data_IF_191572935246
#
_entry.id   IF_191572935246
#
_cell.length_a   1.000
_cell.length_b   1.000
_cell.length_c   1.000
_cell.angle_alpha   90.00
_cell.angle_beta   90.00
_cell.angle_gamma   90.00
#
_symmetry.space_group_name_H-M   'P 1'
#
loop_
_entity.id
_entity.type
_entity.pdbx_description
1 polymer ?
#
# COMPACT_ATOMS: atom_id res chain seq x y z
N UNK A 1 -14.42 -22.16 24.65
CA UNK A 1 -14.60 -22.98 23.74
C UNK A 1 -13.61 -23.87 23.80
N UNK A 2 -14.81 -25.65 23.19
CA UNK A 2 -14.12 -26.39 22.85
C UNK A 2 -13.59 -26.70 22.36
N UNK A 3 -12.22 -27.64 22.38
CA UNK A 3 -11.04 -28.10 20.99
C UNK A 3 -11.47 -28.42 19.87
N UNK A 4 -12.27 -29.33 20.10
CA UNK A 4 -13.34 -29.68 18.92
C UNK A 4 -13.78 -28.33 18.18
N UNK A 5 -14.53 -27.56 18.68
CA UNK A 5 -14.98 -26.73 17.94
C UNK A 5 -14.13 -25.21 17.62
N UNK A 6 -12.87 -25.30 18.26
CA UNK A 6 -11.79 -24.07 17.61
C UNK A 6 -11.38 -25.13 16.59
N UNK A 7 -11.26 -26.43 16.76
CA UNK A 7 -10.89 -27.32 15.16
C UNK A 7 -11.92 -26.85 14.00
N UNK A 8 -13.04 -27.09 14.23
CA UNK A 8 -14.13 -26.79 13.40
C UNK A 8 -14.13 -25.49 12.82
N UNK A 9 -14.06 -24.18 13.83
CA UNK A 9 -13.71 -22.97 13.39
C UNK A 9 -12.64 -22.97 11.89
N UNK A 10 -11.47 -23.52 12.78
CA UNK A 10 -10.08 -23.17 12.04
C UNK A 10 -10.65 -23.95 10.77
N UNK A 11 -11.01 -25.24 10.24
CA UNK A 11 -11.14 -25.68 9.17
C UNK A 11 -12.34 -24.86 8.25
N UNK A 12 -13.16 -24.43 9.29
CA UNK A 12 -13.89 -23.65 7.76
C UNK A 12 -13.50 -21.86 7.32
N UNK A 13 -12.48 -21.66 8.36
CA UNK A 13 -12.13 -20.16 8.44
C UNK A 13 -11.36 -20.63 6.81
N UNK A 14 -10.52 -21.76 6.55
CA UNK A 14 -9.38 -21.73 5.72
C UNK A 14 -10.47 -22.23 4.41
N UNK A 15 -11.26 -23.14 4.56
CA UNK A 15 -12.55 -23.64 3.29
C UNK A 15 -12.52 -22.39 2.82
N UNK A 16 -13.49 -21.52 3.23
CA UNK A 16 -14.34 -20.28 2.88
C UNK A 16 -13.10 -19.46 2.84
N UNK A 17 -11.75 -19.05 3.52
CA UNK A 17 -10.66 -18.42 3.11
C UNK A 17 -10.35 -18.24 1.62
N UNK A 18 -10.01 -19.39 1.41
CA UNK A 18 -9.13 -20.26 0.28
C UNK A 18 -10.25 -20.05 -0.91
N UNK A 19 -11.14 -20.57 -0.45
CA UNK A 19 -12.35 -20.57 -1.48
C UNK A 19 -13.22 -19.56 -1.66
N UNK A 20 -13.14 -18.48 -1.18
CA UNK A 20 -13.92 -16.95 -1.10
C UNK A 20 -13.15 -15.75 -2.24
N UNK A 21 -11.59 -16.15 -1.92
CA UNK A 21 -10.16 -15.49 -2.00
C UNK A 21 -10.17 -16.06 -4.09
N UNK A 22 -9.82 -17.36 -3.84
CA UNK A 22 -10.14 -17.85 -5.32
C UNK A 22 -11.14 -17.55 -6.55
N UNK A 23 -12.19 -17.73 -5.83
CA UNK A 23 -13.86 -17.25 -6.28
C UNK A 23 -13.73 -16.14 -6.82
N UNK A 24 -13.62 -15.07 -5.49
CA UNK A 24 -13.32 -13.52 -6.24
C UNK A 24 -12.36 -13.55 -7.02
N UNK A 25 -10.83 -14.03 -7.04
CA UNK A 25 -10.29 -13.83 -8.16
C UNK A 25 -10.37 -14.36 -10.08
N UNK A 26 -11.22 -15.18 -9.58
CA UNK A 26 -11.85 -15.95 -11.05
C UNK A 26 -13.30 -15.32 -11.29
N UNK A 27 -13.55 -14.55 -10.78
CA UNK A 27 -14.92 -13.67 -10.59
C UNK A 27 -14.45 -12.48 -11.57
N UNK A 28 -13.05 -12.03 -10.97
CA UNK A 28 -12.48 -10.35 -10.86
C UNK A 28 -11.95 -10.83 -12.65
N UNK A 29 -11.42 -11.85 -12.79
CA UNK A 29 -10.65 -12.13 -14.45
C UNK A 29 -11.74 -12.32 -15.64
N UNK A 30 -12.71 -12.55 -14.88
CA UNK A 30 -13.96 -12.60 -16.09
C UNK A 30 -14.52 -11.12 -16.00
N UNK A 31 -13.74 -10.35 -15.27
CA UNK A 31 -14.30 -8.80 -15.17
C UNK A 31 -13.57 -8.13 -15.37
N UNK A 32 -12.32 -8.32 -16.00
CA UNK A 32 -11.48 -7.44 -15.91
C UNK A 32 -11.93 -5.58 -16.49
N UNK A 33 -11.45 -5.19 -15.13
CA UNK A 33 -11.63 -3.44 -15.80
C UNK A 33 -10.47 -2.83 -16.10
N UNK A 34 -10.69 -3.36 -17.67
CA UNK A 34 -10.11 -3.77 -18.65
C UNK A 34 -9.04 -2.15 -18.52
N UNK A 35 -7.94 -2.81 -18.40
CA UNK A 35 -6.28 -1.17 -18.75
C UNK A 35 -6.92 -0.68 -20.34
N UNK A 36 -7.53 -1.72 -21.62
CA UNK A 36 -8.23 -1.00 -22.27
C UNK A 36 -8.99 0.13 -21.94
N UNK A 37 -9.90 0.44 -21.21
CA UNK A 37 -10.46 1.19 -20.85
C UNK A 37 -9.76 2.58 -20.63
N UNK A 38 -8.25 2.45 -20.01
CA UNK A 38 -7.70 3.11 -20.14
C UNK A 38 -6.58 3.88 -21.30
N UNK A 39 -6.34 2.76 -22.25
CA UNK A 39 -5.45 2.59 -23.45
C UNK A 39 -6.63 3.47 -24.66
N UNK A 40 -7.99 3.46 -24.65
CA UNK A 40 -8.89 4.34 -25.40
C UNK A 40 -9.10 5.27 -24.96
N UNK A 41 -8.33 6.30 -23.96
CA UNK A 41 -8.95 7.28 -23.51
C UNK A 41 -7.62 8.29 -23.84
N UNK A 42 -8.47 9.08 -24.67
CA UNK A 42 -7.19 10.73 -24.82
C UNK A 42 -6.67 11.25 -23.77
N UNK A 43 -5.62 12.07 -23.69
CA UNK A 43 -4.81 12.46 -22.39
C UNK A 43 -5.66 13.56 -21.84
N UNK A 44 -6.58 14.08 -22.02
CA UNK A 44 -7.72 14.83 -21.20
C UNK A 44 -7.75 14.21 -20.26
N UNK A 45 -8.89 12.83 -20.86
CA UNK A 45 -9.50 12.54 -20.18
C UNK A 45 -9.30 11.42 -19.02
N UNK A 46 -8.50 11.16 -19.31
CA UNK A 46 -6.80 10.55 -18.42
C UNK A 46 -6.64 11.73 -17.10
N UNK A 47 -6.34 12.67 -17.84
CA UNK A 47 -6.08 13.74 -16.91
C UNK A 47 -7.68 14.36 -15.56
N UNK A 48 -8.84 13.66 -16.01
CA UNK A 48 -9.82 14.08 -15.46
C UNK A 48 -9.69 12.74 -14.47
N UNK A 49 -9.86 11.76 -15.29
CA UNK A 49 -10.16 10.12 -14.62
C UNK A 49 -8.92 10.49 -13.27
N UNK A 50 -7.74 10.77 -12.99
CA UNK A 50 -6.59 10.60 -12.52
C UNK A 50 -6.94 11.76 -11.47
N UNK A 51 -7.37 12.96 -12.35
CA UNK A 51 -7.88 13.97 -11.14
C UNK A 51 -9.06 13.86 -9.89
N UNK A 52 -10.41 12.87 -10.61
CA UNK A 52 -11.15 12.38 -9.82
C UNK A 52 -10.83 11.50 -8.95
N UNK A 53 -9.91 10.42 -9.30
CA UNK A 53 -9.49 9.19 -8.52
C UNK A 53 -8.18 9.96 -7.48
N UNK A 54 -7.65 11.27 -7.64
CA UNK A 54 -7.01 12.03 -6.63
C UNK A 54 -8.04 12.68 -5.54
N UNK A 55 -8.91 12.76 -6.05
CA UNK A 55 -10.11 13.17 -4.74
C UNK A 55 -10.77 12.55 -3.96
N UNK A 56 -10.89 11.40 -4.48
CA UNK A 56 -11.32 10.26 -3.88
C UNK A 56 -10.70 8.98 -3.47
N UNK A 57 -10.62 8.80 -2.31
CA UNK A 57 -10.50 7.20 -2.04
C UNK A 57 -9.12 6.86 -1.98
N UNK A 58 -8.48 6.83 -1.55
CA UNK A 58 -7.29 5.91 -0.14
C UNK A 58 -6.52 5.13 -0.96
N UNK A 59 -6.60 4.68 -2.31
CA UNK A 59 -6.21 3.44 -2.71
C UNK A 59 -5.32 3.05 -3.93
N UNK A 60 -5.56 4.39 -4.94
CA UNK A 60 -4.24 4.36 -5.95
C UNK A 60 -2.85 4.54 -5.93
N UNK A 61 -2.57 5.15 -4.51
CA UNK A 61 -1.14 5.64 -4.20
C UNK A 61 0.00 4.46 -4.04
N UNK A 62 -0.77 2.83 -3.72
CA UNK A 62 0.10 1.32 -3.26
C UNK A 62 0.83 0.91 -4.17
N UNK A 63 0.25 1.40 -5.80
CA UNK A 63 1.34 0.59 -6.28
C UNK A 63 2.16 1.59 -7.74
N UNK A 64 2.16 2.40 -7.32
CA UNK A 64 3.47 3.21 -8.09
C UNK A 64 4.33 4.05 -6.92
N UNK A 65 5.49 3.55 -7.54
CA UNK A 65 6.70 3.67 -6.50
C UNK A 65 6.89 5.14 -6.44
N UNK A 66 6.13 6.03 -5.81
CA UNK A 66 6.68 7.48 -5.16
C UNK A 66 6.87 7.41 -4.26
N UNK A 67 8.55 7.35 -3.84
CA UNK A 67 9.04 8.27 -2.87
C UNK A 67 8.62 9.45 -3.10
N UNK A 68 7.70 9.92 -1.88
CA UNK A 68 7.06 11.25 -2.12
C UNK A 68 5.95 11.61 -1.26
N UNK A 69 5.92 11.95 0.05
CA UNK A 69 5.15 12.95 1.04
C UNK A 69 3.71 12.50 0.97
N UNK A 70 3.64 11.51 2.17
CA UNK A 70 2.63 11.77 2.76
C UNK A 70 2.64 12.77 4.23
N UNK A 71 1.69 13.60 3.83
CA UNK A 71 1.74 14.76 4.88
C UNK A 71 1.16 13.61 6.05
N UNK A 72 2.65 13.34 6.89
CA UNK A 72 2.37 12.27 8.22
C UNK A 72 3.37 11.68 8.32
N UNK A 73 4.71 12.19 9.06
CA UNK A 73 5.81 11.66 9.51
C UNK A 73 6.17 10.09 9.25
N UNK A 74 6.71 10.29 8.20
CA UNK A 74 7.71 8.31 7.86
C UNK A 74 8.54 8.64 6.52
N UNK A 75 8.97 9.59 6.26
CA UNK A 75 9.73 9.81 5.23
C UNK A 75 11.28 9.24 5.49
N UNK A 76 11.87 8.10 4.80
CA UNK A 76 13.32 8.01 4.85
C UNK A 76 14.12 8.66 5.05
N UNK A 77 14.80 9.19 6.06
CA UNK A 77 16.09 10.14 6.08
C UNK A 77 17.38 9.69 5.35
N UNK A 78 17.86 9.95 4.15
CA UNK A 78 19.41 9.56 3.96
C UNK A 78 19.99 11.07 4.56
N UNK A 79 21.36 10.53 5.06
CA UNK A 79 22.26 11.29 5.93
C UNK A 79 23.42 10.59 6.05
N UNK A 80 24.33 10.82 6.51
CA UNK A 80 25.37 10.40 7.18
C UNK A 80 25.61 10.12 9.02
N UNK A 81 25.58 8.69 9.42
CA UNK A 81 25.75 8.25 10.92
C UNK A 81 26.67 9.31 11.60
N UNK A 82 26.76 10.12 12.88
CA UNK A 82 27.58 11.02 13.31
C UNK A 82 27.43 10.69 14.86
N UNK A 83 26.64 10.32 14.94
CA UNK A 83 26.82 9.50 17.33
C UNK A 83 25.73 8.19 16.79
N UNK A 84 25.99 7.52 17.90
CA UNK A 84 24.93 6.58 17.89
C UNK A 84 25.20 6.38 19.73
N UNK A 85 24.17 6.01 20.16
CA UNK A 85 23.98 5.72 21.45
C UNK A 85 23.31 4.29 21.85
N UNK A 86 22.85 4.25 22.94
CA UNK A 86 21.61 2.43 23.03
C UNK A 86 20.58 2.11 21.80
N UNK A 87 19.87 3.39 22.40
CA UNK A 87 18.59 3.40 21.63
C UNK A 87 18.72 4.84 20.86
N UNK A 88 19.65 5.03 20.44
CA UNK A 88 19.28 6.77 19.42
C UNK A 88 20.03 6.63 18.55
N UNK A 89 20.28 7.35 17.25
CA UNK A 89 21.14 7.62 16.66
C UNK A 89 21.27 8.78 15.58
N UNK A 90 22.20 10.12 15.75
CA UNK A 90 22.46 11.20 15.19
C UNK A 90 22.61 11.30 14.01
N UNK A 91 21.77 11.90 12.83
CA UNK A 91 22.04 11.64 11.51
C UNK A 91 22.66 13.03 10.73
N UNK A 92 23.40 13.29 10.51
CA UNK A 92 23.90 14.49 9.41
C UNK A 92 23.33 14.71 8.33
N UNK A 93 21.81 15.22 8.14
CA UNK A 93 21.56 15.39 6.77
C UNK A 93 22.56 16.08 6.04
N UNK A 94 21.89 15.66 4.58
CA UNK A 94 23.16 16.50 3.50
C UNK A 94 22.90 18.35 3.42
N UNK A 95 22.01 18.71 4.16
CA UNK A 95 21.68 20.48 4.16
C UNK A 95 22.26 20.77 5.49
N UNK A 96 23.20 20.19 5.97
CA UNK A 96 24.23 19.93 7.39
C UNK A 96 23.56 20.36 9.03
N UNK A 97 22.27 19.90 8.70
CA UNK A 97 21.20 19.83 9.93
C UNK A 97 21.26 18.54 10.41
N UNK A 98 21.23 18.38 11.78
CA UNK A 98 21.09 17.09 12.43
C UNK A 98 19.83 17.03 12.92
N UNK A 99 19.66 15.57 12.93
CA UNK A 99 18.54 14.66 13.74
C UNK A 99 18.80 13.88 14.38
N UNK A 100 18.33 13.31 15.38
CA UNK A 100 18.03 12.57 16.38
C UNK A 100 16.95 11.36 16.08
N UNK A 101 16.75 10.00 16.20
CA UNK A 101 15.94 9.13 16.12
C UNK A 101 16.48 8.28 16.80
#
# INVERSE_FOLDING_TARGET
>A
MNKKNIVITVAVAVVFGAGGFFGGMKYQQSRPLSAQSFANMTQQQRQQAFQGMAGGSGSARAFTGGRGNLPGGGGFMSGEIISKDGNSVTIKAQDGSSKIV
#
